data_IF_732915399655
#
_entry.id   IF_732915399655
#
_cell.length_a   1.000
_cell.length_b   1.000
_cell.length_c   1.000
_cell.angle_alpha   90.00
_cell.angle_beta   90.00
_cell.angle_gamma   90.00
#
_symmetry.space_group_name_H-M   'P 1'
#
loop_
_entity.id
_entity.type
_entity.pdbx_description
1 polymer ?
#
# COMPACT_ATOMS: atom_id res chain seq x y z
N UNK A 1 12.11 19.92 -2.33
CA UNK A 1 11.81 18.71 -1.43
C UNK A 1 10.30 18.56 -0.88
N UNK A 2 9.60 18.13 -1.13
CA UNK A 2 8.27 18.16 -0.47
C UNK A 2 8.63 17.46 0.47
N UNK A 3 8.03 17.33 1.86
CA UNK A 3 7.78 17.00 3.04
C UNK A 3 7.14 15.54 2.93
N UNK A 4 7.67 14.36 3.11
CA UNK A 4 6.86 13.35 3.77
C UNK A 4 6.34 13.35 4.78
N UNK A 5 5.14 12.91 5.20
CA UNK A 5 4.46 12.66 6.33
C UNK A 5 4.76 11.52 6.91
N UNK A 6 4.76 10.54 5.89
CA UNK A 6 4.92 9.36 5.92
C UNK A 6 5.93 8.80 5.04
N UNK A 7 7.32 7.93 5.80
CA UNK A 7 8.17 7.49 4.76
C UNK A 7 8.61 6.17 5.43
N UNK A 8 8.45 4.50 5.00
CA UNK A 8 9.03 3.44 5.15
C UNK A 8 10.17 2.83 4.46
N UNK A 9 10.02 3.51 3.59
CA UNK A 9 11.54 3.11 2.18
C UNK A 9 10.57 2.34 0.93
N UNK A 10 9.10 1.94 1.34
CA UNK A 10 8.76 1.23 0.36
C UNK A 10 7.17 2.06 -0.14
N UNK A 11 6.42 2.81 0.80
CA UNK A 11 5.81 3.92 0.69
C UNK A 11 5.81 4.89 1.23
N UNK A 12 5.40 6.06 0.19
CA UNK A 12 5.48 7.62 1.14
C UNK A 12 3.99 7.97 1.07
N UNK A 13 3.59 8.73 1.82
CA UNK A 13 2.78 9.90 2.26
C UNK A 13 3.04 11.55 1.97
N UNK A 14 2.59 12.40 1.10
CA UNK A 14 2.92 13.56 1.06
C UNK A 14 2.38 14.25 1.17
N UNK A 15 2.07 15.86 0.44
CA UNK A 15 1.02 16.30 0.48
C UNK A 15 -0.36 16.22 -0.46
N UNK A 16 -0.16 15.46 -1.77
CA UNK A 16 -0.64 15.32 -2.43
C UNK A 16 -0.85 13.60 -2.67
N UNK A 17 -0.58 12.65 -1.98
CA UNK A 17 -0.52 11.45 -2.43
C UNK A 17 0.17 10.45 -1.70
N UNK A 18 -0.29 9.09 -2.38
CA UNK A 18 0.24 7.87 -1.69
C UNK A 18 1.75 7.48 -3.18
N UNK A 19 2.59 7.27 -2.46
CA UNK A 19 3.88 6.28 -3.66
C UNK A 19 3.71 5.25 -3.00
N UNK A 20 3.50 4.13 -3.87
CA UNK A 20 3.66 2.98 -3.48
C UNK A 20 5.03 2.31 -4.48
N UNK A 21 6.03 2.76 -3.51
CA UNK A 21 7.29 1.77 -4.54
C UNK A 21 7.38 0.71 -4.96
N UNK A 22 8.41 0.03 -5.65
CA UNK A 22 8.29 -1.35 -6.43
C UNK A 22 7.15 -1.89 -6.79
N UNK A 23 5.67 -1.28 -7.41
CA UNK A 23 4.23 -1.62 -7.93
C UNK A 23 4.62 -2.35 -8.56
N UNK A 24 5.10 -2.16 -10.08
CA UNK A 24 5.20 -2.75 -11.25
C UNK A 24 5.82 -3.77 -11.61
N UNK A 25 5.46 -5.17 -11.72
CA UNK A 25 6.30 -5.95 -12.15
C UNK A 25 6.85 -5.90 -13.61
N UNK A 26 7.80 -6.08 -14.05
CA UNK A 26 9.04 -6.93 -13.69
C UNK A 26 9.75 -5.95 -13.25
N UNK A 27 9.88 -4.17 -13.46
CA UNK A 27 11.10 -3.41 -13.56
C UNK A 27 10.79 -2.60 -11.97
N UNK A 28 9.62 -3.03 -11.24
CA UNK A 28 9.68 -2.32 -9.90
C UNK A 28 9.78 -0.60 -10.38
N UNK A 29 9.07 -0.25 -10.58
CA UNK A 29 8.18 1.39 -10.93
C UNK A 29 7.37 1.41 -9.90
N UNK A 30 7.59 2.87 -9.57
CA UNK A 30 6.74 2.95 -8.65
C UNK A 30 5.38 3.32 -9.12
N UNK A 31 4.09 3.39 -8.10
CA UNK A 31 2.84 4.01 -8.73
C UNK A 31 2.69 4.88 -7.79
N UNK A 32 1.85 6.24 -8.35
CA UNK A 32 1.45 7.19 -7.47
C UNK A 32 -0.17 6.77 -7.27
N UNK A 33 -0.78 7.28 -6.26
CA UNK A 33 -2.40 7.14 -6.07
C UNK A 33 -2.47 8.83 -5.42
N UNK A 34 -3.11 9.63 -5.86
CA UNK A 34 -3.67 10.98 -5.62
C UNK A 34 -4.63 10.86 -4.28
N UNK A 35 -4.47 11.03 -3.10
CA UNK A 35 -5.90 11.32 -2.60
C UNK A 35 -7.09 11.16 -2.72
N UNK A 36 -7.66 12.10 -3.79
CA UNK A 36 -8.69 12.15 -4.56
C UNK A 36 -8.83 11.05 -5.42
N UNK A 37 -8.36 10.13 -5.61
CA UNK A 37 -8.36 8.81 -6.29
C UNK A 37 -8.47 7.73 -5.39
N UNK A 38 -8.02 7.67 -3.75
CA UNK A 38 -8.93 7.09 -2.64
C UNK A 38 -10.49 7.03 -2.43
N UNK A 39 -10.95 6.20 -2.61
CA UNK A 39 -12.26 5.39 -2.56
C UNK A 39 -12.58 4.89 -1.08
N UNK A 40 -11.39 4.55 -0.56
CA UNK A 40 -11.50 3.98 1.19
C UNK A 40 -10.45 3.15 1.40
N UNK A 41 -10.23 2.33 2.18
CA UNK A 41 -8.93 1.84 3.02
C UNK A 41 -9.80 0.80 3.57
N UNK A 42 -9.22 -0.61 3.64
CA UNK A 42 -9.67 -1.50 4.48
C UNK A 42 -8.29 -2.43 5.01
N UNK A 43 -8.49 -2.38 6.30
CA UNK A 43 -7.22 -2.72 7.02
C UNK A 43 -7.52 -3.89 7.85
N UNK A 44 -6.89 -4.96 7.49
CA UNK A 44 -7.16 -6.59 8.07
C UNK A 44 -5.59 -6.94 8.24
N UNK A 45 -5.80 -8.19 9.06
CA UNK A 45 -4.62 -9.00 9.55
C UNK A 45 -3.95 -9.78 8.62
N UNK A 46 -2.70 -9.57 8.38
CA UNK A 46 -1.79 -10.34 7.21
C UNK A 46 -1.69 -11.70 7.38
N UNK A 47 -1.86 -12.47 6.95
CA UNK A 47 -1.61 -13.97 7.14
C UNK A 47 -1.32 -14.66 6.31
N UNK A 48 -1.50 -16.41 6.16
CA UNK A 48 -0.67 -17.10 4.82
C UNK A 48 -1.76 -17.20 3.76
N UNK A 49 -3.24 -17.03 4.37
CA UNK A 49 -4.40 -16.93 3.24
C UNK A 49 -4.37 -15.36 3.15
N UNK A 50 -3.75 -14.96 3.43
CA UNK A 50 -4.22 -12.73 3.05
C UNK A 50 -3.50 -12.55 2.38
N UNK A 51 -1.90 -13.59 2.09
CA UNK A 51 -0.68 -13.44 1.06
C UNK A 51 0.49 -12.60 1.94
N UNK A 52 0.80 -13.21 2.84
CA UNK A 52 2.08 -12.89 3.78
C UNK A 52 3.03 -13.48 2.96
N UNK A 53 3.01 -14.70 2.35
CA UNK A 53 4.07 -14.92 1.60
C UNK A 53 4.23 -14.61 0.20
N UNK A 54 2.89 -13.70 -0.26
CA UNK A 54 2.85 -13.02 -1.79
C UNK A 54 4.47 -11.88 -1.78
N UNK A 55 5.35 -12.31 -2.08
CA UNK A 55 6.59 -11.18 -1.96
C UNK A 55 5.77 -9.75 -2.76
N UNK A 56 5.56 -10.59 -4.39
CA UNK A 56 4.89 -9.59 -5.46
C UNK A 56 4.46 -10.10 -6.24
N UNK A 57 3.41 -9.23 -6.71
CA UNK A 57 1.95 -9.14 -8.11
C UNK A 57 1.04 -9.34 -7.31
N UNK A 58 0.24 -10.42 -8.40
CA UNK A 58 -0.75 -10.72 -7.91
C UNK A 58 -1.36 -12.12 -7.11
N UNK A 59 -2.12 -11.97 -5.80
CA UNK A 59 -2.56 -13.29 -5.06
C UNK A 59 -4.38 -13.76 -5.81
N UNK A 60 -5.13 -12.59 -6.26
CA UNK A 60 -6.22 -13.03 -7.05
C UNK A 60 -6.55 -11.87 -7.93
N UNK A 61 -7.45 -11.51 -8.66
CA UNK A 61 -7.47 -11.09 -9.87
C UNK A 61 -8.64 -9.76 -9.62
N UNK A 62 -8.45 -9.38 -8.37
CA UNK A 62 -8.67 -8.33 -7.69
C UNK A 62 -7.23 -7.16 -6.28
N UNK A 63 -6.44 -8.12 -6.31
CA UNK A 63 -5.22 -7.95 -5.36
C UNK A 63 -4.27 -7.67 -6.14
N UNK A 64 -3.45 -6.43 -5.80
CA UNK A 64 -1.99 -6.69 -6.28
C UNK A 64 -1.31 -6.37 -5.41
N UNK A 65 -0.32 -6.79 -4.93
CA UNK A 65 0.96 -7.21 -4.19
C UNK A 65 2.21 -6.04 -4.58
N UNK A 66 2.93 -5.09 -4.13
CA UNK A 66 4.18 -4.61 -4.47
C UNK A 66 4.87 -5.99 -3.85
N UNK A 67 6.25 -5.48 -4.44
CA UNK A 67 7.42 -6.07 -4.21
C UNK A 67 7.91 -5.81 -2.74
N UNK A 68 7.86 -6.34 -1.95
CA UNK A 68 8.58 -6.21 -0.21
C UNK A 68 8.69 -7.84 0.38
N UNK A 69 10.05 -7.66 0.32
CA UNK A 69 10.73 -8.97 0.97
C UNK A 69 10.72 -8.68 2.32
N UNK A 70 10.05 -8.43 3.37
CA UNK A 70 9.84 -8.01 4.57
C UNK A 70 8.04 -8.79 4.88
N UNK A 71 7.79 -8.94 3.80
CA UNK A 71 6.37 -8.96 3.88
C UNK A 71 5.48 -9.84 4.91
N UNK A 72 6.79 -11.05 4.98
CA UNK A 72 6.27 -12.17 5.92
C UNK A 72 6.55 -12.01 7.22
N UNK A 73 7.22 -11.15 7.84
CA UNK A 73 7.62 -10.47 8.93
C UNK A 73 6.55 -9.07 9.80
N UNK A 74 5.81 -9.05 8.58
CA UNK A 74 4.54 -7.90 9.11
C UNK A 74 3.41 -8.98 8.91
N UNK A 75 2.23 -8.09 10.04
CA UNK A 75 0.79 -8.71 10.19
C UNK A 75 -0.47 -7.75 10.13
N UNK A 76 0.42 -6.74 9.34
CA UNK A 76 -0.87 -5.88 8.88
C UNK A 76 -1.39 -5.84 6.89
N UNK A 77 -2.62 -5.33 6.61
CA UNK A 77 -2.17 -5.49 5.48
C UNK A 77 -3.60 -4.43 5.48
N UNK A 78 -3.34 -3.56 4.27
CA UNK A 78 -3.54 -2.15 4.36
C UNK A 78 -4.15 -2.15 2.45
N UNK A 79 -5.25 -2.44 2.05
CA UNK A 79 -5.83 -2.48 0.76
C UNK A 79 -6.61 -0.84 0.32
N UNK A 80 -5.89 -0.74 -0.20
CA UNK A 80 -6.17 0.89 -1.27
C UNK A 80 -7.44 0.54 -2.00
N UNK A 81 -8.35 1.31 -1.93
CA UNK A 81 -9.92 1.14 -3.09
C UNK A 81 -9.27 2.74 -3.40
N UNK A 82 -9.30 2.32 -5.16
CA UNK A 82 -9.11 3.24 -5.93
C UNK A 82 -10.85 3.50 -6.82
N UNK A 83 -11.28 2.60 -7.06
CA UNK A 83 -12.57 2.76 -7.94
C UNK A 83 -12.35 1.40 -8.49
N UNK A 84 -10.81 1.34 -8.67
CA UNK A 84 -10.44 0.33 -9.96
C UNK A 84 -10.59 -1.17 -9.50
N UNK A 85 -10.86 -1.52 -10.21
CA UNK A 85 -11.34 -3.42 -10.46
C UNK A 85 -9.48 -4.25 -9.41
N UNK A 86 -8.58 -3.64 -9.70
CA UNK A 86 -7.49 -4.21 -9.16
C UNK A 86 -6.81 -3.33 -8.27
N UNK A 87 -6.89 -3.84 -6.50
CA UNK A 87 -6.48 -3.19 -5.61
C UNK A 87 -5.31 -3.27 -5.13
N UNK A 88 -4.39 -1.78 -4.91
CA UNK A 88 -2.94 -2.40 -4.21
C UNK A 88 -3.39 -2.50 -2.82
N UNK A 89 -2.35 -3.86 -2.30
CA UNK A 89 -2.69 -4.31 -1.25
C UNK A 89 -1.11 -4.55 -0.54
N UNK A 90 -1.21 -3.37 0.46
CA UNK A 90 0.48 -2.52 0.66
C UNK A 90 0.65 -3.38 2.28
N UNK A 91 1.56 -3.01 2.80
CA UNK A 91 2.25 -4.12 4.30
C UNK A 91 3.16 -2.66 4.46
N UNK A 92 2.44 -1.32 5.24
CA UNK A 92 3.51 -0.54 5.80
C UNK A 92 3.85 -1.41 7.01
N UNK A 93 5.23 -0.37 7.47
CA UNK A 93 6.47 -1.07 8.43
C UNK A 93 5.56 -0.17 9.56
N UNK A 94 5.06 0.69 9.65
CA UNK A 94 3.77 1.44 11.05
C UNK A 94 2.87 1.56 10.94
N UNK A 95 1.59 0.04 10.64
CA UNK A 95 0.54 0.84 10.19
C UNK A 95 -0.45 1.29 11.33
N UNK A 96 -0.39 1.66 12.04
CA UNK A 96 -0.92 2.47 12.80
C UNK A 96 -0.69 4.11 12.22
N UNK A 97 0.31 4.82 12.40
CA UNK A 97 0.96 5.80 11.79
C UNK A 97 0.58 5.74 10.42
N UNK A 98 0.59 5.05 9.77
CA UNK A 98 0.36 4.80 8.01
C UNK A 98 -1.36 5.22 7.86
N UNK A 99 -1.93 4.74 8.59
CA UNK A 99 -3.49 4.77 8.22
C UNK A 99 -4.41 6.12 9.14
N UNK A 100 -3.42 6.52 10.18
CA UNK A 100 -4.15 7.74 10.73
C UNK A 100 -3.86 9.14 9.92
N UNK A 101 -2.11 8.68 9.14
CA UNK A 101 -2.38 9.85 8.34
C UNK A 101 -2.52 9.87 7.43
N UNK A 102 -3.47 8.58 6.75
CA UNK A 102 -4.04 8.68 5.17
C UNK A 102 -5.18 9.02 5.35
N UNK A 103 -5.90 8.15 6.83
CA UNK A 103 -7.25 9.20 7.24
C UNK A 103 -7.66 10.85 7.04
N UNK A 104 -6.44 11.26 7.57
CA UNK A 104 -6.51 12.55 7.95
C UNK A 104 -6.42 13.82 6.37
N UNK A 105 -5.82 12.74 5.21
CA UNK A 105 -5.38 13.67 3.85
C UNK A 105 -7.03 13.11 2.97
N UNK A 106 -7.59 12.14 2.95
CA UNK A 106 -8.55 11.41 2.39
C UNK A 106 -10.11 11.82 2.93
N UNK A 107 -10.19 12.77 3.76
CA UNK A 107 -11.94 12.58 4.64
C UNK A 107 -12.56 13.72 3.40
#
# INVERSE_FOLDING_TARGET
MVAALYDDGNLTLDDDGLTIRRYYFPLGTEKRVPYVAICGIDVRPLGAATGSWRLWGTGSPSHWFPLDMHRPKKDTLVVIDTGAKVKPCITPAEPERFVETLRARIG
#
